data_IF_354392778926
#
_entry.id   IF_354392778926
#
_cell.length_a   1.000
_cell.length_b   1.000
_cell.length_c   1.000
_cell.angle_alpha   90.00
_cell.angle_beta   90.00
_cell.angle_gamma   90.00
#
_symmetry.space_group_name_H-M   'P 1'
#
loop_
_entity.id
_entity.type
_entity.pdbx_description
1 polymer ?
#
# COMPACT_ATOMS: atom_id res chain seq x y z
N UNK A 1 4.60 -23.46 10.83
CA UNK A 1 6.16 -23.08 10.33
C UNK A 1 6.04 -24.65 9.39
N UNK A 2 5.68 -25.99 9.58
CA UNK A 2 6.14 -27.19 9.16
C UNK A 2 5.25 -27.20 7.97
N UNK A 3 3.68 -27.17 8.21
CA UNK A 3 2.65 -26.91 7.34
C UNK A 3 2.85 -26.06 6.30
N UNK A 4 3.35 -24.60 6.24
CA UNK A 4 3.70 -23.42 5.40
C UNK A 4 4.60 -23.89 4.51
N UNK A 5 5.78 -24.89 5.00
CA UNK A 5 7.17 -25.65 3.96
C UNK A 5 6.44 -26.47 3.21
N UNK A 6 5.56 -27.37 3.84
CA UNK A 6 4.87 -28.83 2.92
C UNK A 6 3.98 -27.71 2.03
N UNK A 7 3.57 -27.02 1.81
CA UNK A 7 2.70 -26.19 0.74
C UNK A 7 3.58 -25.68 0.04
N UNK A 8 4.59 -25.56 0.17
CA UNK A 8 5.11 -24.78 -0.37
C UNK A 8 6.37 -25.57 -1.60
N UNK A 9 6.64 -26.66 -0.56
CA UNK A 9 7.53 -28.07 -1.34
C UNK A 9 6.00 -28.59 -2.19
N UNK A 10 5.15 -28.42 -2.30
CA UNK A 10 4.14 -29.12 -2.79
C UNK A 10 3.63 -29.01 -4.04
N UNK A 11 3.56 -27.25 -4.24
CA UNK A 11 3.78 -25.68 -4.84
C UNK A 11 5.08 -26.06 -5.85
N UNK A 12 5.88 -26.23 -5.24
CA UNK A 12 6.92 -26.25 -5.84
C UNK A 12 7.49 -27.50 -7.00
N UNK A 13 6.94 -28.89 -6.71
CA UNK A 13 6.84 -30.21 -7.26
C UNK A 13 5.47 -29.86 -8.45
N UNK A 14 4.72 -29.16 -8.25
CA UNK A 14 3.76 -28.84 -9.14
C UNK A 14 3.84 -27.75 -10.09
N UNK A 15 4.73 -26.85 -10.18
CA UNK A 15 5.30 -26.14 -11.15
C UNK A 15 6.01 -26.89 -11.96
N UNK A 16 5.33 -26.74 -13.53
CA UNK A 16 6.14 -27.28 -14.55
C UNK A 16 7.20 -25.99 -15.27
N UNK A 17 7.87 -25.51 -15.52
CA UNK A 17 8.27 -24.30 -16.02
C UNK A 17 7.90 -24.51 -17.72
N UNK A 18 7.25 -24.05 -17.89
CA UNK A 18 6.82 -24.17 -19.30
C UNK A 18 7.31 -23.53 -20.68
N UNK A 19 8.30 -22.68 -20.50
CA UNK A 19 9.07 -21.76 -21.08
C UNK A 19 10.99 -21.60 -20.59
N UNK A 20 12.10 -22.75 -21.09
CA UNK A 20 13.37 -21.57 -21.33
C UNK A 20 13.61 -20.96 -21.08
N UNK A 21 14.33 -20.05 -20.43
CA UNK A 21 14.73 -18.31 -21.20
C UNK A 21 15.60 -18.86 -22.04
N UNK A 22 16.11 -18.34 -23.00
CA UNK A 22 17.48 -18.84 -23.71
C UNK A 22 18.73 -18.05 -23.09
N UNK A 23 19.63 -18.73 -23.17
CA UNK A 23 21.15 -17.86 -22.41
C UNK A 23 21.52 -16.76 -22.84
N UNK A 24 20.86 -16.05 -24.00
CA UNK A 24 21.15 -15.13 -24.50
C UNK A 24 20.32 -13.96 -23.62
N UNK A 25 18.93 -14.34 -23.14
CA UNK A 25 18.44 -13.04 -22.03
C UNK A 25 18.65 -13.02 -21.05
N UNK A 26 19.36 -13.91 -20.51
CA UNK A 26 19.85 -13.70 -19.07
C UNK A 26 21.09 -13.29 -19.02
N UNK A 27 22.19 -13.23 -20.07
CA UNK A 27 23.35 -12.58 -20.15
C UNK A 27 23.51 -10.68 -19.79
N UNK A 28 22.12 -10.28 -20.19
CA UNK A 28 22.07 -8.51 -20.49
C UNK A 28 21.54 -7.66 -19.70
N UNK A 29 21.03 -8.56 -18.51
CA UNK A 29 20.73 -7.24 -17.45
C UNK A 29 21.67 -6.68 -16.85
N UNK A 30 21.91 -5.45 -16.94
CA UNK A 30 23.04 -5.01 -15.96
C UNK A 30 21.93 -3.69 -15.35
N UNK A 31 22.85 -3.97 -13.86
CA UNK A 31 22.34 -2.74 -12.65
C UNK A 31 21.82 -1.20 -13.53
N UNK A 32 22.67 -1.23 -14.69
CA UNK A 32 22.10 0.13 -15.45
C UNK A 32 20.94 0.40 -16.00
N UNK A 33 20.31 -1.19 -16.45
CA UNK A 33 18.92 -1.64 -17.35
C UNK A 33 17.90 -1.03 -16.13
N UNK A 34 18.16 -1.05 -14.65
CA UNK A 34 16.97 -0.96 -13.76
C UNK A 34 16.85 1.01 -13.70
N UNK A 35 17.70 1.62 -13.76
CA UNK A 35 18.16 2.90 -13.73
C UNK A 35 17.39 3.62 -15.22
N UNK A 36 17.79 3.04 -16.48
CA UNK A 36 17.29 3.66 -17.68
C UNK A 36 15.76 3.04 -17.31
N UNK A 37 15.22 1.99 -17.38
CA UNK A 37 13.63 1.47 -17.21
C UNK A 37 13.04 1.88 -16.51
N UNK A 38 13.32 2.47 -15.15
CA UNK A 38 12.98 3.61 -13.89
C UNK A 38 12.72 4.73 -14.78
N UNK A 39 13.69 5.73 -15.23
CA UNK A 39 13.48 6.74 -16.14
C UNK A 39 12.75 6.54 -16.99
N UNK A 40 12.55 5.33 -18.01
CA UNK A 40 12.31 5.51 -19.29
C UNK A 40 10.76 5.14 -19.43
N UNK A 41 10.30 4.94 -17.67
CA UNK A 41 9.06 4.05 -17.73
C UNK A 41 7.78 5.33 -16.75
N UNK A 42 7.42 6.30 -17.50
CA UNK A 42 6.77 7.17 -16.84
C UNK A 42 5.66 6.28 -15.81
N UNK A 43 4.96 5.06 -15.93
CA UNK A 43 4.17 4.41 -15.54
C UNK A 43 4.32 3.83 -14.34
N UNK A 44 5.62 3.23 -14.52
CA UNK A 44 6.61 2.78 -13.18
C UNK A 44 7.11 3.49 -12.20
N UNK A 45 7.23 4.70 -12.84
CA UNK A 45 7.91 6.16 -11.66
C UNK A 45 6.98 6.34 -10.34
N UNK A 46 5.02 6.31 -11.45
CA UNK A 46 4.04 7.07 -10.75
C UNK A 46 3.89 5.81 -9.53
N UNK A 47 3.79 4.37 -10.24
CA UNK A 47 3.22 3.49 -9.48
C UNK A 47 4.12 3.01 -8.20
N UNK A 48 5.28 3.29 -8.47
CA UNK A 48 6.68 3.16 -7.89
C UNK A 48 6.66 3.74 -6.71
N UNK A 49 6.18 5.26 -6.99
CA UNK A 49 6.12 6.20 -5.65
C UNK A 49 5.13 6.10 -5.01
N UNK A 50 3.85 5.52 -5.41
CA UNK A 50 2.45 5.26 -5.06
C UNK A 50 2.50 4.20 -4.45
N UNK A 51 3.63 3.04 -4.59
CA UNK A 51 3.71 1.95 -3.26
C UNK A 51 4.14 2.92 -2.46
N UNK A 52 5.43 3.27 -2.36
CA UNK A 52 6.43 3.70 -1.59
C UNK A 52 4.94 4.82 -0.55
N UNK A 53 4.13 5.55 -0.87
CA UNK A 53 3.68 6.38 -0.03
C UNK A 53 2.94 5.44 0.21
N UNK A 54 2.03 4.82 -0.21
CA UNK A 54 1.01 3.60 0.06
C UNK A 54 1.21 2.57 1.34
N UNK A 55 2.58 1.99 1.47
CA UNK A 55 2.99 1.11 2.33
C UNK A 55 3.58 1.92 3.64
N UNK A 56 3.83 3.20 3.15
CA UNK A 56 4.55 4.44 4.36
C UNK A 56 3.32 4.01 5.16
N UNK A 57 2.04 5.11 4.95
CA UNK A 57 1.15 4.85 5.61
C UNK A 57 0.43 3.67 6.26
N UNK A 58 0.45 2.94 5.38
CA UNK A 58 0.00 1.84 5.97
C UNK A 58 0.58 1.09 7.16
N UNK A 59 1.90 1.15 7.02
CA UNK A 59 2.84 1.21 8.43
C UNK A 59 3.14 2.49 9.85
N UNK A 60 2.72 3.82 9.27
CA UNK A 60 2.37 4.33 10.20
C UNK A 60 1.51 4.02 11.49
N UNK A 61 0.24 3.68 10.67
CA UNK A 61 -1.26 2.73 11.61
C UNK A 61 -0.81 1.67 12.15
N UNK A 62 0.14 1.00 11.56
CA UNK A 62 0.53 -0.40 12.75
C UNK A 62 1.38 0.28 13.44
N UNK A 63 2.13 1.00 13.16
CA UNK A 63 3.39 1.29 14.66
C UNK A 63 2.30 2.00 15.43
N UNK A 64 1.66 2.71 15.20
CA UNK A 64 1.37 4.18 16.43
C UNK A 64 -0.21 4.23 16.70
N UNK A 65 -0.84 2.79 16.29
CA UNK A 65 -2.55 2.38 16.59
C UNK A 65 -1.97 1.93 17.98
N UNK A 66 -1.45 1.18 19.05
CA UNK A 66 -1.27 0.51 20.14
C UNK A 66 -0.90 1.86 20.68
N UNK A 67 0.31 2.86 20.57
CA UNK A 67 -0.15 3.65 21.32
C UNK A 67 -0.61 4.99 21.70
N UNK A 68 -2.15 5.42 20.53
CA UNK A 68 -3.01 5.93 20.49
C UNK A 68 -3.86 5.77 21.14
N UNK A 69 -4.38 4.22 20.98
CA UNK A 69 -5.29 3.37 21.98
C UNK A 69 -5.07 3.96 23.30
N UNK A 70 -3.29 3.56 23.97
CA UNK A 70 -3.10 3.42 25.58
C UNK A 70 -3.20 4.46 25.73
N UNK A 71 -2.91 5.27 24.97
CA UNK A 71 -2.17 6.94 25.52
C UNK A 71 -3.44 8.31 25.33
N UNK A 72 -3.77 8.52 23.99
CA UNK A 72 -4.71 9.38 23.63
C UNK A 72 -6.15 8.89 23.53
N UNK A 73 -6.60 7.51 23.45
CA UNK A 73 -7.84 7.22 23.92
C UNK A 73 -8.16 6.84 25.76
N UNK A 74 -6.76 6.21 26.30
CA UNK A 74 -6.75 5.25 27.61
C UNK A 74 -7.37 3.99 27.22
N UNK A 75 -7.73 3.47 26.50
CA UNK A 75 -8.64 1.96 26.40
C UNK A 75 -7.75 0.99 25.77
N UNK A 76 -6.66 0.12 26.33
CA UNK A 76 -5.58 -0.39 25.72
C UNK A 76 -6.20 -2.04 25.56
N UNK A 77 -7.48 -2.06 26.46
CA UNK A 77 -8.28 -3.55 26.23
C UNK A 77 -8.78 -3.31 25.02
N UNK A 78 -9.43 -2.26 23.90
CA UNK A 78 -9.71 -2.44 22.52
C UNK A 78 -9.01 -2.69 21.60
N UNK A 79 -7.35 -2.69 22.03
CA UNK A 79 -6.39 -2.80 20.87
C UNK A 79 -6.51 -4.32 20.18
N UNK A 80 -6.91 -5.51 20.81
CA UNK A 80 -7.12 -6.33 19.91
C UNK A 80 -8.74 -6.49 19.16
N UNK A 81 -9.80 -5.73 20.13
CA UNK A 81 -11.04 -5.65 19.27
C UNK A 81 -11.46 -4.97 18.09
N UNK A 82 -10.87 -3.96 18.26
CA UNK A 82 -10.78 -2.87 17.03
C UNK A 82 -9.80 -2.69 15.60
N UNK A 83 -8.28 -3.51 16.39
CA UNK A 83 -7.33 -4.39 15.39
C UNK A 83 -8.28 -5.13 14.21
N UNK A 84 -8.63 -5.85 14.70
CA UNK A 84 -9.53 -7.22 14.14
C UNK A 84 -10.17 -6.85 13.75
N UNK A 85 -11.05 -6.18 13.47
CA UNK A 85 -12.31 -4.89 12.69
C UNK A 85 -11.72 -4.15 12.01
N UNK A 86 -10.63 -3.95 11.97
CA UNK A 86 -9.68 -3.12 10.91
C UNK A 86 -9.26 -4.66 9.89
N UNK A 87 -9.07 -5.90 9.87
CA UNK A 87 -8.82 -6.96 9.09
C UNK A 87 -9.91 -7.29 7.93
N UNK A 88 -11.52 -7.26 8.73
CA UNK A 88 -12.34 -7.29 7.75
C UNK A 88 -12.22 -7.43 6.54
N UNK A 89 -12.44 -5.70 6.51
CA UNK A 89 -12.35 -5.18 4.91
C UNK A 89 -11.64 -6.25 3.64
N UNK A 90 -10.34 -5.99 4.41
CA UNK A 90 -9.50 -6.72 3.23
C UNK A 90 -9.16 -8.31 3.10
N UNK A 91 -10.21 -8.80 3.94
CA UNK A 91 -10.74 -9.97 3.60
C UNK A 91 -12.24 -10.49 2.96
N UNK A 92 -13.17 -9.63 3.51
CA UNK A 92 -14.35 -9.74 2.92
C UNK A 92 -14.78 -8.69 1.55
N UNK A 93 -14.23 -7.89 1.39
CA UNK A 93 -14.98 -6.59 0.61
C UNK A 93 -13.62 -7.03 -0.35
N UNK A 94 -12.88 -7.74 -0.84
CA UNK A 94 -11.71 -7.75 -1.84
C UNK A 94 -13.29 -8.23 -2.82
N UNK A 95 -13.82 -9.12 -2.66
CA UNK A 95 -14.85 -9.77 -3.96
C UNK A 95 -15.40 -8.29 -4.80
N UNK A 96 -15.81 -7.09 -3.86
CA UNK A 96 -16.30 -5.68 -4.32
C UNK A 96 -15.28 -4.78 -5.32
N UNK A 97 -13.95 -5.27 -5.72
CA UNK A 97 -12.63 -4.42 -5.90
C UNK A 97 -13.31 -4.83 -7.61
N UNK A 98 -13.36 -5.74 -7.97
CA UNK A 98 -13.54 -5.98 -9.92
C UNK A 98 -14.57 -5.09 -9.98
N UNK A 99 -15.99 -5.17 -9.57
CA UNK A 99 -17.15 -4.79 -9.31
C UNK A 99 -17.26 -2.85 -9.73
N UNK A 100 -16.96 -2.75 -8.06
CA UNK A 100 -16.57 -1.44 -8.11
C UNK A 100 -15.58 -0.47 -9.65
N UNK A 101 -14.27 -1.24 -9.46
CA UNK A 101 -13.85 -0.92 -10.74
C UNK A 101 -14.13 -0.53 -11.89
N UNK A 102 -15.03 -1.51 -12.35
CA UNK A 102 -15.67 -1.42 -13.50
C UNK A 102 -16.71 -0.42 -13.72
N UNK A 103 -17.35 -0.10 -12.44
CA UNK A 103 -18.27 1.16 -12.72
C UNK A 103 -17.86 2.50 -12.51
N UNK A 104 -16.58 2.46 -11.61
CA UNK A 104 -15.47 4.33 -11.60
C UNK A 104 -14.87 4.42 -12.14
N UNK A 105 -14.36 3.52 -12.42
CA UNK A 105 -12.95 3.41 -13.38
C UNK A 105 -11.80 3.34 -12.51
N UNK A 106 -10.71 2.97 -12.66
CA UNK A 106 -9.37 2.84 -12.47
C UNK A 106 -8.90 3.86 -11.64
N UNK A 107 -8.92 5.37 -11.74
CA UNK A 107 -8.18 6.43 -10.97
C UNK A 107 -9.07 6.77 -9.84
N UNK A 108 -10.53 6.62 -10.17
CA UNK A 108 -11.98 7.16 -9.29
C UNK A 108 -11.48 5.91 -8.03
N UNK A 109 -11.58 5.07 -8.17
CA UNK A 109 -10.94 3.81 -7.31
C UNK A 109 -10.37 4.66 -6.56
N UNK A 110 -8.90 4.35 -6.74
CA UNK A 110 -7.80 5.11 -5.69
C UNK A 110 -8.18 6.12 -4.75
N UNK A 111 -8.92 7.24 -5.84
CA UNK A 111 -9.47 8.24 -5.04
C UNK A 111 -10.70 8.58 -3.98
N UNK A 112 -11.73 7.42 -4.34
CA UNK A 112 -12.51 7.06 -3.40
C UNK A 112 -12.06 6.25 -2.45
N UNK A 113 -10.76 5.40 -2.40
CA UNK A 113 -10.63 4.68 -1.50
C UNK A 113 -9.92 5.29 -0.34
N UNK A 114 -8.78 6.21 -1.01
CA UNK A 114 -7.99 7.24 -0.28
C UNK A 114 -9.10 8.24 0.40
N UNK A 115 -10.03 8.74 0.04
CA UNK A 115 -11.27 9.62 0.07
C UNK A 115 -11.79 8.99 1.85
N UNK A 116 -12.06 7.36 1.45
CA UNK A 116 -12.71 6.65 2.72
C UNK A 116 -11.54 6.69 3.64
N UNK A 117 -10.32 6.31 3.41
CA UNK A 117 -9.36 6.66 4.34
C UNK A 117 -9.42 7.87 5.03
N UNK A 118 -9.38 9.02 4.74
CA UNK A 118 -9.44 10.30 5.11
C UNK A 118 -9.98 10.52 5.66
N UNK A 119 -11.33 9.73 5.64
CA UNK A 119 -13.02 10.33 6.34
C UNK A 119 -12.50 9.13 7.62
N UNK A 120 -11.86 8.27 7.55
CA UNK A 120 -11.91 7.02 8.55
C UNK A 120 -10.65 8.00 9.61
N UNK A 121 -9.60 8.32 9.07
CA UNK A 121 -8.99 8.86 9.65
C UNK A 121 -9.16 10.27 11.26
N UNK A 122 -10.13 10.83 10.18
CA UNK A 122 -11.13 12.20 10.57
C UNK A 122 -12.34 11.39 11.91
N UNK A 123 -12.50 10.83 11.48
CA UNK A 123 -13.97 9.68 12.85
C UNK A 123 -12.98 9.32 13.70
N UNK A 124 -11.66 8.84 13.62
CA UNK A 124 -10.50 8.22 14.49
C UNK A 124 -10.04 10.31 15.33
N UNK A 125 -10.08 10.75 14.39
CA UNK A 125 -9.58 12.25 15.03
C UNK A 125 -10.61 12.77 16.18
N UNK A 126 -12.33 12.68 15.39
CA UNK A 126 -13.27 13.06 16.58
C UNK A 126 -13.44 12.26 17.58
N UNK A 127 -12.69 11.08 17.99
CA UNK A 127 -13.00 10.00 18.88
C UNK A 127 -12.33 9.83 19.68
N UNK A 128 -10.94 11.00 19.76
CA UNK A 128 -10.16 11.42 20.74
C UNK A 128 -10.46 12.39 21.61
N UNK A 129 -11.50 12.93 21.14
CA UNK A 129 -11.71 13.97 22.16
C UNK A 129 -12.60 13.34 22.92
N UNK A 130 -12.82 14.44 24.60
CA UNK A 130 -12.94 14.01 25.72
C UNK A 130 -14.60 13.58 26.00
N UNK A 131 -15.24 14.24 25.43
CA UNK A 131 -17.02 13.77 25.45
C UNK A 131 -17.17 12.26 24.20
N UNK A 132 -16.10 11.98 23.36
CA UNK A 132 -16.22 10.12 22.78
C UNK A 132 -15.45 9.48 22.67
N UNK A 133 -14.70 9.71 23.66
CA UNK A 133 -13.18 8.61 24.06
C UNK A 133 -14.28 7.55 24.60
N UNK A 134 -14.93 7.62 25.70
CA UNK A 134 -15.39 5.83 26.22
C UNK A 134 -16.64 5.43 25.27
N UNK A 135 -17.02 6.23 23.91
CA UNK A 135 -17.53 5.25 23.02
C UNK A 135 -16.69 4.62 22.01
N UNK A 136 -16.83 3.18 22.19
CA UNK A 136 -15.67 2.40 21.40
C UNK A 136 -16.45 2.27 20.13
N UNK A 137 -18.05 2.32 19.29
CA UNK A 137 -18.64 2.70 18.62
C UNK A 137 -17.56 3.55 17.41
N UNK A 138 -17.48 4.47 17.70
CA UNK A 138 -17.07 5.52 17.06
C UNK A 138 -15.51 5.13 16.49
N UNK A 139 -14.65 4.49 17.31
CA UNK A 139 -13.35 3.90 17.40
C UNK A 139 -13.53 2.73 16.46
N UNK A 140 -14.53 1.26 16.30
CA UNK A 140 -14.84 0.21 15.45
C UNK A 140 -15.37 1.26 13.90
N UNK A 141 -15.81 2.47 13.81
CA UNK A 141 -16.10 2.81 12.53
C UNK A 141 -15.32 3.62 12.10
N UNK A 142 -14.52 4.13 12.70
CA UNK A 142 -13.01 5.35 11.99
C UNK A 142 -12.35 4.32 11.85
N UNK A 143 -12.05 3.02 12.56
CA UNK A 143 -11.01 2.05 12.22
C UNK A 143 -11.10 1.24 10.47
N UNK A 144 -13.17 0.72 10.53
CA UNK A 144 -13.12 0.35 9.64
C UNK A 144 -12.60 0.82 8.34
N UNK A 145 -13.26 2.14 8.28
CA UNK A 145 -13.38 3.15 7.14
C UNK A 145 -11.83 3.41 6.79
N UNK A 146 -11.15 3.52 7.80
CA UNK A 146 -9.54 3.78 8.15
C UNK A 146 -9.30 2.64 6.99
N UNK A 147 -9.37 1.15 7.39
CA UNK A 147 -8.86 0.18 6.98
C UNK A 147 -9.30 -0.63 5.48
N UNK A 148 -10.33 -0.33 5.73
CA UNK A 148 -10.89 -0.54 4.38
C UNK A 148 -10.76 0.18 3.07
N UNK A 149 -10.61 1.69 3.17
CA UNK A 149 -9.74 2.41 2.38
C UNK A 149 -8.38 2.23 2.41
N UNK A 150 -7.82 1.72 2.89
CA UNK A 150 -6.34 1.14 3.37
C UNK A 150 -6.06 0.25 2.39
N UNK A 151 -6.70 -0.99 2.83
CA UNK A 151 -6.48 -1.78 1.75
C UNK A 151 -7.35 -2.14 1.04
N UNK A 152 -8.47 -1.59 0.44
CA UNK A 152 -8.43 -1.41 -0.94
C UNK A 152 -7.58 -0.52 -1.84
N UNK A 153 -6.84 0.18 -1.89
CA UNK A 153 -6.10 1.21 -2.18
C UNK A 153 -4.83 0.45 -2.67
N UNK A 154 -4.36 -0.25 -1.54
CA UNK A 154 -3.31 -1.32 -1.85
C UNK A 154 -3.27 -2.46 -1.83
N UNK A 155 -4.45 -2.87 -1.93
CA UNK A 155 -4.81 -4.86 -2.46
C UNK A 155 -4.44 -4.28 -3.93
N UNK A 156 -5.81 -3.23 -4.61
CA UNK A 156 -6.07 -3.15 -5.98
C UNK A 156 -4.67 -2.38 -6.53
N UNK A 157 -3.56 -2.29 -5.79
CA UNK A 157 -2.08 -1.53 -6.64
C UNK A 157 -1.39 -3.00 -7.27
N UNK A 158 -1.43 -4.03 -6.34
CA UNK A 158 -0.98 -5.14 -7.07
C UNK A 158 -1.23 -5.58 -8.45
N UNK A 159 -2.86 -5.01 -8.75
CA UNK A 159 -3.19 -5.93 -10.18
C UNK A 159 -2.95 -4.79 -11.06
N UNK A 160 -2.22 -3.53 -10.87
CA UNK A 160 -1.84 -2.65 -11.91
C UNK A 160 -0.27 -2.82 -11.91
N UNK A 161 0.19 -3.94 -11.22
CA UNK A 161 1.42 -4.06 -11.83
C UNK A 161 1.98 -4.97 -12.64
N UNK A 162 0.73 -5.56 -13.40
CA UNK A 162 1.15 -6.11 -14.85
C UNK A 162 0.66 -5.21 -15.75
N UNK A 163 -0.22 -4.32 -15.71
CA UNK A 163 -0.12 -3.57 -17.05
C UNK A 163 1.10 -2.44 -16.78
N UNK A 164 1.90 -2.20 -16.04
CA UNK A 164 3.08 -1.44 -15.87
C UNK A 164 4.48 -2.42 -16.49
N UNK A 165 4.11 -3.53 -16.17
CA UNK A 165 5.00 -4.95 -16.87
C UNK A 165 4.78 -4.66 -18.28
N UNK A 166 3.66 -4.84 -18.88
CA UNK A 166 3.55 -4.73 -20.01
C UNK A 166 4.01 -3.86 -21.05
N UNK A 167 3.39 -2.32 -20.44
CA UNK A 167 3.70 -1.28 -20.83
C UNK A 167 5.61 -0.93 -21.08
N UNK A 168 6.04 -1.29 -19.78
CA UNK A 168 7.79 -1.81 -19.93
C UNK A 168 8.31 -2.76 -21.11
N UNK A 169 7.36 -4.02 -21.31
CA UNK A 169 8.43 -4.68 -22.70
C UNK A 169 8.19 -4.15 -23.70
N UNK A 170 6.63 -3.54 -23.86
CA UNK A 170 6.17 -2.36 -25.01
C UNK A 170 7.45 -1.70 -25.15
N UNK A 171 7.80 -0.80 -24.63
CA UNK A 171 8.36 0.10 -24.61
C UNK A 171 10.06 -0.20 -25.10
N UNK A 172 10.60 -1.54 -24.44
CA UNK A 172 11.93 -1.58 -24.41
C UNK A 172 12.07 -2.56 -25.42
N UNK A 173 11.01 -3.54 -25.82
CA UNK A 173 11.21 -4.31 -26.94
C UNK A 173 11.70 -5.67 -26.18
N UNK A 174 11.81 -5.95 -24.72
CA UNK A 174 13.14 -6.45 -23.92
C UNK A 174 12.25 -7.51 -22.81
N UNK A 175 12.27 -8.46 -22.48
CA UNK A 175 11.52 -9.43 -21.07
C UNK A 175 12.22 -8.25 -20.28
N UNK A 176 11.11 -7.20 -18.95
CA UNK A 176 11.67 -6.60 -17.89
C UNK A 176 10.53 -6.80 -16.89
N UNK A 177 9.91 -7.77 -17.12
CA UNK A 177 9.54 -8.06 -15.75
C UNK A 177 9.35 -8.47 -14.61
N UNK A 178 11.01 -8.65 -14.31
CA UNK A 178 12.27 -9.01 -13.50
C UNK A 178 12.70 -8.01 -12.74
N UNK A 179 13.16 -6.89 -13.95
CA UNK A 179 13.78 -5.94 -13.23
C UNK A 179 12.56 -4.93 -12.66
N UNK A 180 10.85 -4.76 -13.16
CA UNK A 180 9.78 -4.27 -12.60
C UNK A 180 9.70 -4.74 -11.53
N UNK A 181 9.71 -6.13 -11.44
CA UNK A 181 9.26 -6.78 -10.03
C UNK A 181 10.17 -6.57 -8.71
N UNK A 182 11.53 -6.44 -9.21
CA UNK A 182 12.83 -6.15 -8.57
C UNK A 182 12.59 -4.48 -7.87
N UNK A 183 12.19 -3.54 -8.84
CA UNK A 183 11.96 -2.18 -8.02
C UNK A 183 10.68 -1.94 -7.22
N UNK A 184 9.42 -2.77 -7.46
CA UNK A 184 8.39 -2.25 -6.78
C UNK A 184 8.22 -3.07 -5.65
N UNK A 185 9.39 -4.17 -5.44
CA UNK A 185 10.13 -4.80 -4.32
C UNK A 185 10.78 -3.87 -3.01
N UNK A 186 11.68 -3.07 -4.19
CA UNK A 186 12.68 -2.32 -3.58
C UNK A 186 11.70 -1.26 -2.75
N UNK A 187 10.97 -0.51 -3.70
CA UNK A 187 9.99 0.86 -3.35
C UNK A 187 9.43 0.33 -2.03
N UNK A 188 8.48 -1.24 -2.19
CA UNK A 188 8.03 -1.46 -1.08
C UNK A 188 8.78 -1.90 -0.09
N UNK A 189 10.43 -1.98 0.15
CA UNK A 189 11.05 -2.48 1.58
C UNK A 189 11.30 -0.52 1.97
N UNK A 190 11.62 -0.06 1.23
CA UNK A 190 11.80 1.68 1.29
C UNK A 190 10.63 2.26 1.72
N UNK A 191 8.72 1.95 1.67
CA UNK A 191 8.05 2.40 2.54
C UNK A 191 7.85 1.43 3.87
N UNK A 192 8.35 0.11 3.86
CA UNK A 192 8.19 -0.21 5.20
C UNK A 192 8.72 0.75 5.89
N UNK A 193 10.76 0.70 5.83
CA UNK A 193 11.28 1.01 6.55
C UNK A 193 11.09 2.99 7.00
N UNK A 194 10.52 3.73 5.59
CA UNK A 194 10.23 4.97 6.06
C UNK A 194 8.78 4.83 7.06
N UNK A 195 7.73 3.88 7.08
CA UNK A 195 6.54 3.69 7.82
C UNK A 195 6.80 3.44 8.98
N UNK A 196 7.74 3.24 9.46
CA UNK A 196 8.25 2.24 10.96
C UNK A 196 9.20 3.62 11.32
N UNK A 197 10.20 3.97 10.52
CA UNK A 197 11.08 5.09 10.93
C UNK A 197 10.52 6.54 11.59
N UNK A 198 9.39 6.82 10.14
CA UNK A 198 9.27 8.46 10.23
C UNK A 198 8.37 8.50 11.65
N UNK A 199 7.17 8.17 12.04
CA UNK A 199 6.48 7.70 12.96
C UNK A 199 6.74 8.17 14.78
N UNK A 200 8.22 6.96 14.40
CA UNK A 200 8.93 7.22 15.60
C UNK A 200 9.53 8.36 16.22
N UNK A 201 10.21 8.45 14.85
CA UNK A 201 11.10 9.99 14.52
C UNK A 201 10.20 11.18 15.16
N UNK A 202 8.86 11.55 15.11
CA UNK A 202 8.07 12.26 15.07
C UNK A 202 7.65 12.31 16.85
N UNK A 203 7.04 11.12 16.95
CA UNK A 203 7.06 10.86 18.80
C UNK A 203 8.33 11.27 19.66
N UNK A 204 9.13 10.67 19.32
CA UNK A 204 10.48 11.45 20.25
C UNK A 204 10.96 12.34 20.17
N UNK A 205 10.58 13.19 18.94
CA UNK A 205 10.65 14.44 18.81
C UNK A 205 9.71 15.34 19.85
N UNK A 206 8.55 14.94 19.94
CA UNK A 206 7.63 15.47 21.27
C UNK A 206 7.78 14.74 22.13
N UNK A 207 8.74 13.80 22.79
CA UNK A 207 9.43 13.90 23.81
C UNK A 207 8.13 12.63 24.18
N UNK A 208 7.78 11.57 23.26
CA UNK A 208 7.40 9.99 23.98
C UNK A 208 8.28 8.99 24.22
N UNK A 209 7.74 8.99 25.92
CA UNK A 209 8.54 8.21 26.93
C UNK A 209 7.09 6.48 26.47
N UNK A 210 7.46 5.70 26.34
CA UNK A 210 6.68 4.46 26.35
C UNK A 210 6.61 3.67 27.43
N UNK A 211 8.05 3.75 28.40
CA UNK A 211 7.56 3.54 29.88
C UNK A 211 6.89 4.68 30.92
N UNK A 212 6.67 5.42 30.46
CA UNK A 212 5.99 6.29 31.59
C UNK A 212 4.40 5.93 31.29
N UNK A 213 3.71 6.20 32.50
CA UNK A 213 2.20 5.90 32.80
C UNK A 213 1.26 6.77 32.17
N UNK A 214 1.77 7.84 32.32
CA UNK A 214 0.88 9.32 31.37
C UNK A 214 1.96 9.95 30.97
N UNK A 215 1.42 10.09 29.40
CA UNK A 215 2.64 11.03 29.02
C UNK A 215 2.36 12.53 29.02
N UNK A 216 3.18 13.61 28.56
CA UNK A 216 3.00 15.02 28.51
C UNK A 216 1.60 15.69 27.50
N UNK A 217 1.21 16.75 27.16
CA UNK A 217 0.24 16.60 26.21
C UNK A 217 0.87 17.21 24.90
N UNK A 218 2.29 17.41 25.14
CA UNK A 218 3.10 17.56 23.31
C UNK A 218 3.35 16.03 23.14
N UNK A 219 3.72 15.02 23.97
CA UNK A 219 3.55 13.78 23.42
C UNK A 219 2.33 12.65 23.06
N UNK A 220 1.07 13.79 23.60
CA UNK A 220 0.19 13.55 22.78
C UNK A 220 -0.29 13.57 21.91
N UNK A 221 0.30 14.93 21.21
CA UNK A 221 0.03 15.72 20.03
C UNK A 221 0.83 14.95 18.82
N UNK A 222 2.02 14.43 19.41
CA UNK A 222 3.27 13.92 18.53
C UNK A 222 2.44 12.63 17.87
N UNK A 223 1.82 11.84 19.03
CA UNK A 223 1.17 10.64 18.78
C UNK A 223 -0.02 10.93 17.99
N UNK A 224 -0.96 12.10 18.11
CA UNK A 224 -1.84 12.24 16.84
C UNK A 224 -1.55 12.73 15.62
N UNK A 225 -0.48 13.54 15.54
CA UNK A 225 0.19 13.65 14.25
C UNK A 225 0.62 12.66 13.63
N UNK A 226 1.59 11.85 13.87
CA UNK A 226 1.97 10.47 13.37
C UNK A 226 0.66 9.23 13.28
N UNK A 227 -0.49 9.31 14.17
CA UNK A 227 -1.61 8.29 13.96
C UNK A 227 -2.46 9.19 12.63
N UNK A 228 -2.69 10.09 12.51
CA UNK A 228 -3.68 10.92 11.84
C UNK A 228 -3.41 11.67 10.83
N UNK A 229 -2.75 13.20 10.95
CA UNK A 229 -2.23 13.76 10.18
C UNK A 229 -1.38 13.61 9.13
N UNK A 230 -0.56 13.33 9.44
CA UNK A 230 0.44 12.36 8.72
C UNK A 230 -0.04 11.86 7.81
N UNK A 231 -0.66 10.65 7.89
CA UNK A 231 -0.70 9.56 7.16
C UNK A 231 -2.37 10.44 5.97
N UNK A 232 -2.73 11.83 6.67
CA UNK A 232 -3.78 12.19 5.55
C UNK A 232 -2.88 12.78 4.82
N UNK A 233 -2.48 13.47 5.29
CA UNK A 233 -1.29 13.92 4.35
C UNK A 233 -0.66 13.02 3.15
N UNK A 234 0.26 12.24 3.28
CA UNK A 234 0.56 11.34 2.54
C UNK A 234 -0.69 10.81 1.50
N UNK A 235 -1.97 10.37 2.06
CA UNK A 235 -3.04 9.97 1.27
C UNK A 235 -3.37 11.06 0.42
N UNK A 236 -3.31 12.23 0.56
CA UNK A 236 -3.24 13.29 -0.48
C UNK A 236 -2.39 13.49 -0.87
N UNK A 237 -0.98 13.15 -1.21
CA UNK A 237 -0.14 12.71 -1.93
C UNK A 237 0.04 12.31 -3.44
N UNK A 238 -0.41 10.83 -2.31
CA UNK A 238 -0.49 9.25 -2.82
C UNK A 238 -1.79 9.62 -4.22
N UNK A 239 -3.19 10.53 -3.95
CA UNK A 239 -4.19 10.89 -4.45
C UNK A 239 -3.43 11.57 -5.43
N UNK A 240 -2.63 12.54 -5.46
CA UNK A 240 -2.20 13.83 -6.37
C UNK A 240 -1.54 12.76 -7.34
N UNK A 241 -0.05 11.58 -6.88
CA UNK A 241 0.31 11.19 -7.88
C UNK A 241 -0.36 10.18 -8.56
N UNK A 242 -1.37 9.46 -8.24
CA UNK A 242 -2.72 8.71 -8.76
C UNK A 242 -2.83 9.30 -9.70
N UNK A 243 -3.30 10.34 -9.80
CA UNK A 243 -4.13 11.15 -10.44
C UNK A 243 -3.12 11.29 -12.15
N UNK A 244 -1.92 11.47 -11.99
CA UNK A 244 -1.30 11.69 -12.87
C UNK A 244 -0.80 9.85 -13.72
N UNK A 245 -1.30 9.12 -13.19
CA UNK A 245 -0.78 7.66 -13.68
C UNK A 245 -1.87 7.63 -15.24
N UNK A 246 -0.55 7.40 -16.57
CA UNK A 246 -1.29 7.98 -17.85
C UNK A 246 -2.00 6.75 -18.67
N UNK A 247 -1.55 5.36 -17.51
CA UNK A 247 -2.68 4.59 -18.57
C UNK A 247 -4.06 4.35 -18.20
N UNK A 248 -4.69 3.85 -19.23
CA UNK A 248 -5.96 3.58 -19.30
C UNK A 248 -6.08 1.62 -19.57
N UNK A 249 -7.54 1.74 -19.27
CA UNK A 249 -7.80 0.12 -19.51
C UNK A 249 -7.42 -0.21 -21.15
N UNK A 250 -8.10 0.65 -21.91
CA UNK A 250 -8.03 0.91 -23.12
C UNK A 250 -6.51 0.90 -24.64
N UNK A 251 -5.60 1.37 -23.60
CA UNK A 251 -3.84 1.25 -23.90
C UNK A 251 -3.36 0.38 -23.70
N UNK A 252 -3.89 -1.12 -22.53
CA UNK A 252 -3.35 -1.96 -22.46
C UNK A 252 -3.54 -2.71 -23.12
N UNK A 253 -5.18 -2.64 -23.52
CA UNK A 253 -5.78 -3.78 -24.55
C UNK A 253 -5.00 -3.44 -25.75
N UNK A 254 -4.53 -2.36 -26.45
CA UNK A 254 -3.99 -1.87 -27.77
C UNK A 254 -2.60 -2.60 -27.53
N UNK A 255 -2.21 -2.45 -26.25
CA UNK A 255 -0.53 -2.85 -26.33
C UNK A 255 -0.04 -4.10 -26.25
N UNK A 256 -1.31 -5.28 -25.62
CA UNK A 256 -1.45 -6.85 -25.12
C UNK A 256 -1.41 -7.24 -27.32
N UNK A 257 -2.31 -6.18 -27.95
CA UNK A 257 -2.85 -7.09 -29.16
C UNK A 257 -1.58 -6.80 -29.74
N UNK A 258 -0.65 -5.43 -29.55
CA UNK A 258 0.76 -5.64 -30.34
C UNK A 258 1.54 -6.49 -30.19
N UNK A 259 2.01 -6.68 -28.52
CA UNK A 259 2.87 -7.63 -28.44
C UNK A 259 2.55 -9.25 -29.16
N UNK A 260 1.15 -9.12 -28.85
CA UNK A 260 1.11 -10.37 -29.37
C UNK A 260 1.60 -11.06 -31.09
N UNK A 261 1.26 -9.74 -31.84
CA UNK A 261 1.25 -9.77 -33.08
C UNK A 261 2.90 -9.38 -33.40
N UNK A 262 3.54 -9.16 -32.70
CA UNK A 262 5.72 -9.42 -32.56
C UNK A 262 6.05 -10.44 -32.26
N UNK A 263 4.91 -11.26 -31.17
CA UNK A 263 5.03 -12.85 -30.93
C UNK A 263 5.32 -14.23 -32.11
N UNK A 264 4.14 -13.81 -33.21
CA UNK A 264 3.91 -14.40 -34.02
C UNK A 264 4.64 -14.25 -35.04
N UNK A 265 5.26 -13.37 -35.25
CA UNK A 265 6.30 -13.42 -36.40
C UNK A 265 8.11 -14.01 -35.96
#
# INVERSE_FOLDING_TARGET
>A
MVVGFAALMFSYAGIKERIIPTEEETQKVKYSDLIIELKRNRPLQILGLFFLIGFTFMFFGNTVWPFYLKYNIGHSEWIASIGLLGSIPGIFLVFLWPKLRRSIGKKNFFHLFLGIFVLGQLCLWVWQFDAFKDSPTLGYIGRFLQQWGLTSATGFMWAVVPEVITFGEFKSKKRVAGIINALMGLFFKIGLALGGIIPSYINAVYGFDGSLAVQTGDALSGINISMIWAPIALAIVASLVMSRYSLSDTDIDHINEKITAYSKK
#
